data_IF_477387556110
#
_entry.id   IF_477387556110
#
_cell.length_a   1.000
_cell.length_b   1.000
_cell.length_c   1.000
_cell.angle_alpha   90.00
_cell.angle_beta   90.00
_cell.angle_gamma   90.00
#
_symmetry.space_group_name_H-M   'P 1'
#
loop_
_entity.id
_entity.type
_entity.pdbx_description
1 polymer ?
#
# COMPACT_ATOMS: atom_id res chain seq x y z
N UNK A 1 5.17 9.13 22.32
CA UNK A 1 4.64 10.21 21.58
C UNK A 1 5.89 11.40 21.21
N UNK A 2 7.05 11.29 19.97
CA UNK A 2 7.58 12.11 19.77
C UNK A 2 6.77 13.33 19.14
N UNK A 3 7.02 14.76 19.77
CA UNK A 3 6.47 15.83 18.89
C UNK A 3 7.53 16.47 17.56
N UNK A 4 6.88 16.37 16.31
CA UNK A 4 7.08 16.73 15.44
C UNK A 4 6.50 18.30 15.48
N UNK A 5 7.56 19.11 15.29
CA UNK A 5 7.10 20.77 16.40
C UNK A 5 5.86 21.08 15.46
N UNK A 6 4.49 21.40 16.61
CA UNK A 6 3.87 22.38 17.17
C UNK A 6 2.50 21.89 15.86
N UNK A 7 2.63 21.12 14.75
CA UNK A 7 1.48 20.79 13.45
C UNK A 7 0.78 20.02 12.86
N UNK A 8 1.26 18.69 13.96
CA UNK A 8 0.61 17.42 13.54
C UNK A 8 1.60 15.98 14.84
N UNK A 9 0.18 15.07 14.92
CA UNK A 9 1.10 14.10 15.68
C UNK A 9 0.78 12.93 15.18
N UNK A 10 1.56 12.27 15.17
CA UNK A 10 1.95 11.16 14.60
C UNK A 10 1.29 9.91 15.43
N UNK A 11 0.14 9.00 15.36
CA UNK A 11 -0.43 8.27 16.52
C UNK A 11 -0.23 6.83 15.99
N UNK A 12 0.77 6.30 17.55
CA UNK A 12 1.26 4.69 17.99
C UNK A 12 1.92 4.40 16.64
N UNK A 13 3.51 4.00 16.75
CA UNK A 13 4.24 3.74 15.47
C UNK A 13 4.22 1.96 15.63
N UNK A 14 3.39 1.51 16.93
CA UNK A 14 3.02 0.27 16.83
C UNK A 14 1.82 -0.69 16.10
N UNK A 15 1.13 0.34 15.74
CA UNK A 15 0.01 -0.46 14.49
C UNK A 15 0.21 0.29 13.32
N UNK A 16 -0.59 -0.79 12.19
CA UNK A 16 -0.21 -0.79 11.03
C UNK A 16 -0.36 0.71 10.22
N UNK A 17 -1.28 1.55 10.57
CA UNK A 17 -1.14 3.05 9.90
C UNK A 17 -0.66 4.19 11.17
N UNK A 18 -0.23 4.71 10.24
CA UNK A 18 -0.04 6.48 10.89
C UNK A 18 -0.96 7.37 10.45
N UNK A 19 -1.83 7.91 10.85
CA UNK A 19 -2.69 8.80 10.63
C UNK A 19 -2.32 10.21 10.98
N UNK A 20 -2.02 10.94 9.93
CA UNK A 20 -1.87 12.48 10.33
C UNK A 20 -3.22 12.86 10.74
N UNK A 21 -3.08 13.85 11.88
CA UNK A 21 -3.67 14.61 12.83
C UNK A 21 -3.47 15.77 12.53
N UNK A 22 -4.46 16.81 12.37
CA UNK A 22 -4.91 18.14 12.50
C UNK A 22 -4.48 18.99 13.54
N UNK A 23 -3.74 20.10 13.89
CA UNK A 23 -4.33 20.90 15.29
C UNK A 23 -5.26 20.76 16.12
N UNK A 24 -6.61 20.74 14.83
CA UNK A 24 -8.00 20.84 15.65
C UNK A 24 -8.21 19.61 16.02
N UNK A 25 -7.54 17.81 15.33
CA UNK A 25 -8.32 17.30 15.75
C UNK A 25 -7.54 16.49 16.49
N UNK A 26 -6.03 17.27 16.81
CA UNK A 26 -5.17 17.06 18.22
C UNK A 26 -5.89 17.77 19.89
N UNK A 27 -6.31 19.05 19.41
CA UNK A 27 -7.01 19.48 20.23
C UNK A 27 -8.86 18.91 20.88
N UNK A 28 -9.33 17.86 20.04
CA UNK A 28 -10.18 16.96 20.02
C UNK A 28 -9.78 15.84 21.15
N UNK A 29 -8.25 15.37 20.60
CA UNK A 29 -7.97 13.79 21.09
C UNK A 29 -7.99 14.16 22.33
N UNK A 30 -7.13 15.72 22.89
CA UNK A 30 -6.72 16.44 24.44
C UNK A 30 -7.99 16.45 25.07
N UNK A 31 -8.72 16.14 24.90
CA UNK A 31 -10.18 16.58 25.69
C UNK A 31 -10.36 18.42 25.23
N UNK A 32 -10.11 18.86 24.40
CA UNK A 32 -10.68 20.27 24.34
C UNK A 32 -12.03 19.75 23.08
N UNK A 33 -13.00 20.75 23.66
CA UNK A 33 -14.71 20.45 22.85
C UNK A 33 -14.16 21.29 21.28
N UNK A 34 -15.03 20.30 20.52
CA UNK A 34 -15.14 21.23 19.31
C UNK A 34 -16.12 22.41 18.92
N UNK A 35 -15.99 23.50 18.41
CA UNK A 35 -16.59 24.43 18.07
C UNK A 35 -17.89 23.78 17.36
N UNK A 36 -18.97 24.62 17.16
CA UNK A 36 -20.25 24.14 16.87
C UNK A 36 -20.78 23.30 15.50
N UNK A 37 -20.23 24.43 14.85
CA UNK A 37 -19.95 23.79 13.35
C UNK A 37 -18.71 22.53 13.03
N UNK A 38 -18.23 22.57 13.84
CA UNK A 38 -17.31 21.37 13.75
C UNK A 38 -17.64 20.03 14.20
N UNK A 39 -19.42 19.82 15.06
CA UNK A 39 -19.11 19.35 15.71
C UNK A 39 -19.71 17.44 15.00
N UNK A 40 -20.44 17.32 13.79
CA UNK A 40 -20.89 16.66 12.71
C UNK A 40 -19.08 15.98 12.36
N UNK A 41 -18.38 17.05 11.68
CA UNK A 41 -16.86 16.49 11.42
C UNK A 41 -15.88 15.71 12.59
N UNK A 42 -16.29 16.24 13.83
CA UNK A 42 -15.58 15.79 14.88
C UNK A 42 -15.90 14.30 14.81
N UNK A 43 -17.78 14.00 15.55
CA UNK A 43 -17.90 12.62 15.36
C UNK A 43 -17.47 11.70 13.61
N UNK A 44 -17.45 12.66 12.99
CA UNK A 44 -17.07 11.67 11.59
C UNK A 44 -15.67 11.17 11.85
N UNK A 45 -14.90 11.94 12.02
CA UNK A 45 -13.70 12.08 12.38
C UNK A 45 -13.26 10.67 13.10
N UNK A 46 -13.94 11.21 14.36
CA UNK A 46 -13.46 9.44 15.73
C UNK A 46 -14.53 8.22 14.89
N UNK A 47 -15.00 7.98 14.44
CA UNK A 47 -15.75 6.76 14.07
C UNK A 47 -14.55 6.43 13.09
N UNK A 48 -13.94 7.26 12.32
CA UNK A 48 -12.75 6.73 10.78
C UNK A 48 -11.88 6.39 11.76
N UNK A 49 -11.17 7.30 12.59
CA UNK A 49 -9.93 6.76 13.60
C UNK A 49 -10.50 5.38 14.46
N UNK A 50 -11.05 5.21 15.12
CA UNK A 50 -11.62 4.27 15.81
C UNK A 50 -11.40 3.00 14.81
N UNK A 51 -12.91 3.18 13.94
CA UNK A 51 -12.44 2.09 12.88
C UNK A 51 -10.98 1.49 12.24
N UNK A 52 -10.24 2.32 12.16
CA UNK A 52 -8.99 2.12 11.79
C UNK A 52 -8.04 1.90 12.73
N UNK A 53 -8.45 1.88 13.91
CA UNK A 53 -7.71 1.18 14.85
C UNK A 53 -6.68 2.18 16.10
N UNK A 54 -6.98 3.70 15.67
CA UNK A 54 -5.88 5.12 16.29
C UNK A 54 -6.16 5.11 17.94
N UNK A 55 -7.30 5.00 17.97
CA UNK A 55 -7.94 5.56 19.05
C UNK A 55 -8.89 4.52 19.88
N UNK A 56 -7.92 4.69 21.62
CA UNK A 56 -8.94 3.62 22.07
C UNK A 56 -10.62 3.96 22.21
N UNK A 57 -11.52 3.04 22.74
CA UNK A 57 -12.80 3.32 22.29
C UNK A 57 -13.34 3.90 23.54
N UNK A 58 -13.68 5.17 23.67
CA UNK A 58 -14.32 6.12 24.09
C UNK A 58 -16.00 5.55 24.63
N UNK A 59 -16.16 5.19 25.96
CA UNK A 59 -16.87 4.66 26.34
C UNK A 59 -18.42 5.53 26.16
N UNK A 60 -19.27 5.34 24.76
CA UNK A 60 -20.14 5.65 24.38
C UNK A 60 -20.56 4.45 23.27
N UNK A 61 -21.53 3.62 23.58
CA UNK A 61 -21.67 2.08 22.83
C UNK A 61 -21.93 2.18 21.48
N UNK A 62 -21.05 2.04 20.65
CA UNK A 62 -21.12 0.63 19.92
C UNK A 62 -20.08 0.00 19.98
N UNK A 63 -20.19 -1.27 21.46
CA UNK A 63 -19.34 -0.95 22.26
C UNK A 63 -18.26 -2.65 22.01
N UNK A 64 -17.51 -2.94 22.28
CA UNK A 64 -17.21 -4.38 23.04
C UNK A 64 -18.01 -5.59 22.73
N UNK A 65 -19.49 -5.49 23.33
CA UNK A 65 -20.22 -5.95 23.49
C UNK A 65 -20.20 -6.58 21.73
N UNK A 66 -20.38 -5.68 21.03
CA UNK A 66 -20.75 -6.25 19.66
C UNK A 66 -20.07 -7.51 18.83
N UNK A 67 -18.88 -7.07 18.99
CA UNK A 67 -17.31 -7.99 18.78
C UNK A 67 -17.29 -8.97 20.13
N UNK A 68 -17.20 -8.93 21.06
CA UNK A 68 -17.97 -10.29 22.20
C UNK A 68 -19.27 -10.67 21.93
N UNK A 69 -19.82 -10.30 21.27
CA UNK A 69 -21.74 -10.89 21.01
C UNK A 69 -21.20 -11.56 19.77
N UNK A 70 -20.30 -11.34 18.93
CA UNK A 70 -19.96 -11.91 17.35
C UNK A 70 -18.72 -13.25 18.15
N UNK A 71 -17.98 -12.78 18.85
CA UNK A 71 -16.87 -14.07 19.27
C UNK A 71 -17.82 -15.06 20.20
N UNK A 72 -18.48 -14.60 21.13
CA UNK A 72 -19.36 -15.95 22.29
C UNK A 72 -20.40 -16.70 20.74
N UNK A 73 -21.20 -15.84 20.15
CA UNK A 73 -21.77 -16.54 18.62
C UNK A 73 -20.82 -17.44 18.08
N UNK A 74 -19.42 -17.14 17.58
CA UNK A 74 -18.69 -17.68 16.99
C UNK A 74 -18.07 -18.81 17.57
N UNK A 75 -18.07 -18.79 19.42
CA UNK A 75 -17.74 -20.23 20.10
C UNK A 75 -18.90 -21.10 20.59
N UNK A 76 -20.14 -20.81 20.15
CA UNK A 76 -21.34 -21.12 19.99
C UNK A 76 -21.62 -21.80 18.79
N UNK A 77 -21.18 -21.67 17.66
CA UNK A 77 -20.94 -22.08 16.37
C UNK A 77 -19.89 -22.97 16.23
N UNK A 78 -18.59 -23.21 16.95
CA UNK A 78 -17.40 -23.75 16.87
C UNK A 78 -17.68 -25.51 16.49
N UNK A 79 -18.26 -26.13 17.93
CA UNK A 79 -18.69 -27.37 17.74
C UNK A 79 -19.25 -27.67 16.24
N UNK A 80 -19.70 -26.83 15.53
CA UNK A 80 -20.16 -27.49 13.85
C UNK A 80 -19.16 -27.49 13.28
N UNK A 81 -17.87 -26.64 13.72
CA UNK A 81 -17.29 -27.19 12.54
C UNK A 81 -16.01 -28.38 12.81
N UNK A 82 -15.97 -29.41 12.14
CA UNK A 82 -15.51 -30.74 12.74
C UNK A 82 -13.79 -30.69 11.29
N UNK A 83 -13.77 -29.50 10.97
CA UNK A 83 -12.51 -29.19 10.24
C UNK A 83 -12.40 -27.64 10.04
N UNK A 84 -11.27 -27.06 10.30
CA UNK A 84 -11.01 -25.89 9.91
C UNK A 84 -11.92 -24.81 8.91
N UNK A 85 -12.57 -23.97 9.53
CA UNK A 85 -14.81 -22.75 8.33
C UNK A 85 -13.87 -21.74 8.37
N UNK A 86 -13.71 -21.12 7.31
CA UNK A 86 -13.40 -19.38 7.30
C UNK A 86 -14.71 -19.07 6.77
N UNK A 87 -16.01 -18.41 7.78
CA UNK A 87 -16.79 -17.73 7.64
C UNK A 87 -16.91 -15.79 6.84
N UNK A 88 -16.75 -15.98 5.81
CA UNK A 88 -16.41 -14.43 5.31
C UNK A 88 -17.50 -13.62 4.81
N UNK A 89 -17.76 -12.83 5.62
CA UNK A 89 -18.95 -11.61 4.82
C UNK A 89 -18.67 -11.03 4.13
N UNK A 90 -19.59 -10.65 2.88
CA UNK A 90 -19.03 -9.83 1.70
C UNK A 90 -19.93 -8.88 1.54
N UNK A 91 -19.51 -8.30 0.59
CA UNK A 91 -21.06 -6.80 -0.04
C UNK A 91 -20.43 -6.86 -1.11
N UNK A 92 -21.15 -7.27 -2.60
CA UNK A 92 -21.32 -6.63 -3.71
C UNK A 92 -21.27 -5.22 -4.11
N UNK A 93 -21.23 -4.00 -3.20
CA UNK A 93 -21.05 -2.70 -3.53
C UNK A 93 -19.37 -2.52 -2.59
N UNK A 94 -18.69 -3.80 -2.07
CA UNK A 94 -17.81 -3.36 -1.67
C UNK A 94 -16.63 -3.42 -2.51
N UNK A 95 -15.82 -2.81 -2.66
CA UNK A 95 -14.28 -2.82 -3.71
C UNK A 95 -13.33 -3.97 -3.25
N UNK A 96 -12.63 -4.37 -1.57
CA UNK A 96 -12.44 -5.18 -1.04
C UNK A 96 -12.74 -6.43 -1.34
N UNK A 97 -14.40 -6.80 -1.11
CA UNK A 97 -14.85 -8.09 -1.66
C UNK A 97 -15.32 -8.13 -3.02
N UNK A 98 -14.93 -7.03 -3.80
CA UNK A 98 -15.32 -7.61 -5.31
C UNK A 98 -13.62 -8.40 -5.54
N UNK A 99 -12.43 -7.39 -5.06
CA UNK A 99 -11.44 -7.99 -5.30
C UNK A 99 -11.11 -9.47 -4.97
N UNK A 100 -11.60 -9.63 -3.06
CA UNK A 100 -11.30 -11.09 -3.11
C UNK A 100 -12.30 -12.16 -3.74
N UNK A 101 -13.29 -11.77 -4.21
CA UNK A 101 -14.22 -12.56 -4.84
C UNK A 101 -13.30 -12.82 -6.69
N UNK A 102 -12.40 -11.85 -6.43
CA UNK A 102 -11.38 -12.10 -8.03
C UNK A 102 -10.35 -13.11 -7.82
N UNK A 103 -9.66 -12.77 -6.57
CA UNK A 103 -9.13 -13.55 -6.30
C UNK A 103 -9.32 -15.30 -5.76
N UNK A 104 -10.55 -15.55 -5.03
CA UNK A 104 -11.09 -16.27 -4.88
C UNK A 104 -11.62 -17.52 -6.43
N UNK A 105 -11.75 -16.74 -6.88
CA UNK A 105 -12.37 -17.26 -8.47
C UNK A 105 -10.58 -17.76 -9.55
N UNK A 106 -9.89 -16.88 -9.43
CA UNK A 106 -8.23 -17.08 -9.56
C UNK A 106 -7.88 -18.25 -9.29
N UNK A 107 -8.07 -18.73 -8.25
CA UNK A 107 -7.39 -19.44 -6.89
C UNK A 107 -8.56 -20.75 -7.26
N UNK A 108 -9.77 -20.80 -7.82
CA UNK A 108 -10.37 -21.73 -7.75
C UNK A 108 -10.04 -23.38 -7.66
N UNK A 109 -8.99 -23.66 -8.71
CA UNK A 109 -8.53 -25.20 -8.90
C UNK A 109 -7.80 -25.41 -7.85
N UNK A 110 -7.13 -24.68 -7.21
CA UNK A 110 -6.55 -24.83 -5.79
C UNK A 110 -6.88 -25.68 -4.54
N UNK A 111 -8.31 -24.39 -4.39
CA UNK A 111 -9.32 -24.27 -3.72
C UNK A 111 -10.01 -25.20 -3.19
N UNK A 112 -10.38 -25.97 -4.80
CA UNK A 112 -10.92 -27.07 -4.84
C UNK A 112 -11.11 -28.22 -3.80
N UNK A 113 -9.29 -28.22 -3.29
CA UNK A 113 -9.06 -29.59 -2.39
C UNK A 113 -8.14 -29.12 -1.29
N UNK A 114 -8.82 -27.46 -1.12
CA UNK A 114 -8.48 -27.19 -0.14
C UNK A 114 -9.00 -28.09 1.35
N UNK A 115 -8.36 -28.19 2.68
CA UNK A 115 -8.34 -29.16 3.86
C UNK A 115 -9.39 -28.83 4.74
N UNK A 116 -10.15 -27.36 4.23
CA UNK A 116 -10.89 -26.39 5.29
C UNK A 116 -12.24 -26.20 4.63
N UNK A 117 -12.55 -25.59 4.97
CA UNK A 117 -14.30 -25.14 4.23
C UNK A 117 -14.18 -23.73 4.34
N UNK A 118 -14.42 -22.72 3.42
CA UNK A 118 -14.68 -21.31 2.82
C UNK A 118 -15.97 -20.91 2.65
N UNK A 119 -16.82 -20.64 3.77
CA UNK A 119 -18.39 -19.85 3.26
C UNK A 119 -18.19 -18.67 3.31
N UNK A 120 -18.71 -17.84 2.31
CA UNK A 120 -18.64 -16.68 1.37
C UNK A 120 -20.48 -16.63 1.93
N UNK A 121 -20.55 -15.09 2.40
CA UNK A 121 -21.95 -15.22 3.13
C UNK A 121 -22.03 -13.41 2.53
N UNK A 122 -23.29 -13.19 1.07
CA UNK A 122 -23.63 -11.91 1.23
C UNK A 122 -25.22 -11.87 1.19
N UNK A 123 -25.73 -11.12 1.99
CA UNK A 123 -27.21 -11.17 2.42
C UNK A 123 -27.67 -12.32 2.87
N UNK A 124 -28.52 -12.49 2.01
CA UNK A 124 -28.99 -14.48 2.01
C UNK A 124 -28.29 -15.48 1.07
N UNK A 125 -27.73 -15.19 0.21
CA UNK A 125 -26.91 -15.43 -0.57
C UNK A 125 -25.91 -16.32 0.07
N UNK A 126 -25.07 -17.29 0.13
CA UNK A 126 -23.89 -18.35 0.16
C UNK A 126 -23.32 -19.19 -0.92
N UNK A 127 -22.20 -18.74 -0.71
CA UNK A 127 -20.92 -19.47 -1.73
C UNK A 127 -19.82 -20.46 -0.84
N UNK A 128 -19.79 -21.97 -1.18
CA UNK A 128 -18.88 -22.76 -0.01
C UNK A 128 -17.58 -22.75 -1.06
N UNK A 129 -16.69 -23.05 -0.60
CA UNK A 129 -15.35 -23.43 -1.15
C UNK A 129 -14.60 -24.59 -0.51
N UNK A 130 -13.87 -25.27 -0.82
CA UNK A 130 -13.26 -26.41 -0.35
C UNK A 130 -13.88 -27.15 0.04
N UNK A 131 -13.57 -27.55 1.46
CA UNK A 131 -14.36 -29.41 2.16
C UNK A 131 -15.86 -28.92 2.08
N UNK A 132 -17.02 -29.89 1.70
CA UNK A 132 -18.04 -29.42 1.66
C UNK A 132 -18.62 -29.37 3.17
N UNK A 133 -19.55 -28.60 3.41
CA UNK A 133 -20.29 -28.37 4.94
C UNK A 133 -21.62 -29.04 4.89
N UNK A 134 -21.92 -29.67 5.86
CA UNK A 134 -23.37 -30.03 6.24
C UNK A 134 -24.08 -28.77 6.08
N UNK A 135 -25.35 -29.20 5.77
CA UNK A 135 -26.78 -28.44 5.38
C UNK A 135 -27.04 -27.47 6.69
N UNK A 136 -27.23 -28.87 7.78
CA UNK A 136 -27.56 -27.71 9.25
C UNK A 136 -26.44 -26.83 9.63
N UNK A 137 -24.95 -27.28 9.78
CA UNK A 137 -23.92 -26.40 9.84
C UNK A 137 -23.69 -25.31 8.92
N UNK A 138 -23.53 -25.34 7.90
CA UNK A 138 -23.89 -24.44 6.42
C UNK A 138 -24.95 -23.39 7.10
N UNK A 139 -26.06 -23.20 7.68
CA UNK A 139 -26.96 -22.67 7.80
C UNK A 139 -27.15 -21.82 9.00
N UNK A 140 -26.38 -22.06 9.99
CA UNK A 140 -25.96 -21.93 11.46
C UNK A 140 -24.56 -21.22 11.09
N UNK A 141 -23.80 -21.35 9.97
CA UNK A 141 -22.44 -20.91 9.81
C UNK A 141 -23.01 -19.30 8.71
N UNK A 142 -23.82 -19.54 8.01
CA UNK A 142 -24.90 -18.62 7.46
C UNK A 142 -25.27 -17.22 8.03
N UNK A 143 -25.59 -17.50 9.46
CA UNK A 143 -26.55 -17.08 10.08
C UNK A 143 -25.11 -15.90 10.95
N UNK A 144 -24.44 -16.54 11.26
CA UNK A 144 -22.81 -16.26 11.95
C UNK A 144 -22.52 -15.34 10.65
N UNK A 145 -22.30 -15.57 9.07
CA UNK A 145 -21.45 -14.75 8.42
C UNK A 145 -22.40 -13.09 7.93
N UNK A 146 -23.43 -13.45 8.38
CA UNK A 146 -24.40 -12.30 7.93
C UNK A 146 -24.35 -11.27 9.74
N UNK A 147 -23.98 -11.76 10.72
CA UNK A 147 -23.89 -11.24 11.99
C UNK A 147 -22.43 -10.32 11.71
N UNK A 148 -21.55 -11.58 11.06
CA UNK A 148 -20.06 -10.66 11.29
C UNK A 148 -20.40 -9.52 10.13
N UNK A 149 -21.13 -9.13 9.19
CA UNK A 149 -21.24 -8.03 8.27
C UNK A 149 -22.03 -6.72 9.05
N UNK A 150 -22.22 -6.88 9.89
CA UNK A 150 -22.28 -5.73 10.86
C UNK A 150 -20.91 -4.91 11.09
N UNK A 151 -20.40 -5.79 11.22
CA UNK A 151 -18.54 -5.10 11.80
C UNK A 151 -17.88 -4.54 10.62
N UNK A 152 -18.66 -4.78 9.03
CA UNK A 152 -17.84 -4.34 8.53
C UNK A 152 -17.59 -5.37 7.10
N UNK A 153 -17.09 -4.90 5.77
CA UNK A 153 -17.26 -5.57 5.01
C UNK A 153 -15.56 -5.81 3.99
N UNK A 154 -14.97 -6.55 3.95
CA UNK A 154 -14.86 -8.14 4.26
C UNK A 154 -14.60 -8.42 5.85
N UNK A 155 -15.27 -8.85 6.79
CA UNK A 155 -15.19 -9.88 8.02
C UNK A 155 -15.50 -11.15 7.84
N UNK A 156 -14.46 -11.58 8.49
CA UNK A 156 -14.46 -13.32 8.25
C UNK A 156 -13.97 -13.74 9.85
N UNK A 157 -14.91 -15.05 10.42
CA UNK A 157 -14.87 -15.69 11.66
C UNK A 157 -14.14 -17.17 11.18
N UNK A 158 -12.80 -17.31 11.65
CA UNK A 158 -12.38 -18.50 11.25
C UNK A 158 -12.68 -19.56 12.59
N UNK A 159 -12.93 -20.63 12.70
CA UNK A 159 -13.76 -21.57 13.23
C UNK A 159 -12.46 -22.75 13.05
N UNK A 160 -11.71 -22.71 14.32
CA UNK A 160 -10.86 -24.20 14.41
C UNK A 160 -11.31 -25.11 15.08
N UNK A 161 -10.88 -26.67 14.88
CA UNK A 161 -11.20 -27.81 16.26
C UNK A 161 -10.08 -27.06 17.04
N UNK A 162 -10.03 -27.33 17.92
CA UNK A 162 -9.10 -27.21 19.34
C UNK A 162 -8.93 -25.62 19.51
N UNK A 163 -9.27 -24.60 18.73
CA UNK A 163 -8.87 -23.59 19.27
C UNK A 163 -9.92 -22.74 19.29
N UNK A 164 -9.96 -21.73 20.16
CA UNK A 164 -10.90 -20.56 20.24
C UNK A 164 -10.88 -19.31 18.80
N UNK A 165 -12.24 -19.69 18.28
CA UNK A 165 -12.83 -18.77 16.92
C UNK A 165 -12.18 -17.82 17.24
N UNK A 166 -11.43 -16.93 15.99
CA UNK A 166 -10.98 -15.77 15.58
C UNK A 166 -11.88 -14.90 14.62
N UNK A 167 -12.16 -13.43 15.16
CA UNK A 167 -12.81 -12.63 14.08
C UNK A 167 -11.32 -11.90 13.87
N UNK A 168 -11.37 -11.39 12.58
CA UNK A 168 -10.55 -11.20 11.11
C UNK A 168 -11.43 -10.22 10.97
N UNK A 169 -10.59 -8.78 10.71
CA UNK A 169 -11.68 -7.47 10.18
C UNK A 169 -10.40 -7.23 9.08
N UNK A 170 -11.00 -6.61 8.16
CA UNK A 170 -9.95 -6.20 6.41
C UNK A 170 -9.58 -7.38 6.33
N UNK A 171 -9.34 -7.16 4.21
CA UNK A 171 -8.77 -7.22 3.51
C UNK A 171 -7.41 -8.72 3.68
N UNK A 172 -6.78 -7.82 4.63
CA UNK A 172 -5.46 -8.24 5.03
C UNK A 172 -5.19 -9.73 6.43
N UNK A 173 -6.21 -9.05 6.77
CA UNK A 173 -6.29 -10.50 7.93
C UNK A 173 -6.92 -11.28 7.43
N UNK A 174 -8.57 -10.98 6.34
CA UNK A 174 -8.82 -12.25 5.54
C UNK A 174 -8.01 -13.01 4.55
N UNK A 175 -7.38 -12.04 4.04
CA UNK A 175 -6.67 -12.82 2.92
C UNK A 175 -5.69 -13.38 3.51
N UNK A 176 -4.70 -13.43 5.10
CA UNK A 176 -3.74 -13.87 5.53
C UNK A 176 -4.18 -15.26 6.08
N UNK A 177 -5.93 -15.33 6.46
CA UNK A 177 -6.25 -16.38 7.12
C UNK A 177 -6.53 -17.66 6.05
N UNK A 178 -7.10 -16.84 4.60
CA UNK A 178 -6.79 -18.00 3.17
C UNK A 178 -5.81 -18.19 3.42
N UNK A 179 -4.74 -17.40 3.39
CA UNK A 179 -3.24 -18.39 2.45
C UNK A 179 -2.98 -19.47 3.84
N UNK A 180 -3.12 -18.73 5.39
CA UNK A 180 -3.14 -19.82 5.91
C UNK A 180 -3.93 -21.44 6.05
N UNK A 181 -5.06 -21.43 6.07
CA UNK A 181 -6.07 -22.29 5.56
C UNK A 181 -5.21 -22.90 4.14
N UNK A 182 -4.58 -22.72 3.22
CA UNK A 182 -4.04 -23.53 2.17
C UNK A 182 -2.95 -23.92 2.02
N UNK A 183 -2.25 -24.15 3.71
CA UNK A 183 -0.99 -24.65 4.01
C UNK A 183 0.11 -23.70 4.15
N UNK A 184 0.60 -22.35 3.24
CA UNK A 184 0.76 -21.44 2.95
C UNK A 184 1.00 -20.76 4.00
N UNK A 185 2.27 -20.38 4.32
CA UNK A 185 2.63 -19.03 5.51
C UNK A 185 2.86 -17.81 4.86
N UNK A 186 1.48 -16.88 5.79
CA UNK A 186 0.80 -15.62 5.31
C UNK A 186 2.13 -14.52 5.15
N UNK A 187 3.19 -15.08 6.18
CA UNK A 187 4.29 -13.73 5.99
C UNK A 187 5.43 -14.12 4.92
N UNK A 188 4.91 -15.53 4.32
CA UNK A 188 6.13 -15.04 2.91
C UNK A 188 5.10 -15.21 1.54
N UNK A 189 4.28 -14.53 2.01
CA UNK A 189 2.81 -14.16 0.66
C UNK A 189 2.63 -12.90 1.07
N UNK A 190 2.71 -12.20 -0.53
CA UNK A 190 2.07 -10.94 -0.54
C UNK A 190 0.78 -10.86 -0.78
N UNK A 191 0.27 -9.99 0.81
CA UNK A 191 -1.23 -9.36 0.40
C UNK A 191 -1.27 -8.21 0.39
N UNK A 192 -2.02 -7.72 -0.21
CA UNK A 192 -2.59 -6.45 -0.69
C UNK A 192 -3.11 -5.72 -1.07
N UNK A 193 -4.05 -5.12 -0.24
CA UNK A 193 -5.70 -4.46 -0.58
C UNK A 193 -5.36 -3.65 -1.83
N UNK A 194 -6.65 -3.39 -1.95
CA UNK A 194 -6.66 -2.98 -3.43
C UNK A 194 -6.76 -0.97 -2.70
N UNK A 195 -5.78 -0.66 -3.94
CA UNK A 195 -5.92 1.21 -3.57
C UNK A 195 -6.74 1.75 -4.67
N UNK A 196 -7.19 1.57 -5.75
CA UNK A 196 -8.19 2.24 -6.16
C UNK A 196 -9.94 1.61 -7.12
N UNK A 197 -10.25 2.10 -7.13
CA UNK A 197 -11.86 1.95 -7.82
C UNK A 197 -11.79 1.50 -9.03
N UNK A 198 -10.42 1.00 -9.49
CA UNK A 198 -10.29 0.10 -10.65
C UNK A 198 -10.17 -1.28 -10.42
N UNK A 199 -11.13 -1.89 -9.49
CA UNK A 199 -11.39 -3.42 -8.79
C UNK A 199 -12.24 -4.11 -10.24
N UNK A 200 -12.67 -3.57 -10.81
CA UNK A 200 -13.40 -4.11 -11.99
C UNK A 200 -12.76 -4.65 -12.84
N UNK A 201 -11.44 -4.20 -13.06
CA UNK A 201 -10.59 -4.75 -14.08
C UNK A 201 -9.71 -6.42 -12.84
N UNK A 202 -9.80 -6.86 -11.87
CA UNK A 202 -9.48 -7.89 -11.20
C UNK A 202 -10.72 -9.22 -11.07
N UNK A 203 -11.63 -8.31 -11.65
CA UNK A 203 -13.04 -9.09 -11.69
C UNK A 203 -13.14 -9.39 -12.69
N UNK A 204 -12.89 -9.95 -13.56
CA UNK A 204 -12.25 -10.47 -14.93
C UNK A 204 -11.82 -11.83 -14.64
N UNK A 205 -12.75 -12.75 -15.63
CA UNK A 205 -11.79 -13.91 -15.81
C UNK A 205 -10.63 -13.81 -16.22
N UNK A 206 -9.81 -15.19 -15.67
CA UNK A 206 -8.23 -15.08 -15.76
C UNK A 206 -7.90 -16.36 -16.34
N UNK A 207 -6.99 -17.13 -17.41
CA UNK A 207 -6.82 -17.70 -18.07
C UNK A 207 -5.81 -18.77 -17.19
N UNK A 208 -5.25 -18.65 -16.17
CA UNK A 208 -4.39 -18.78 -15.10
C UNK A 208 -3.57 -18.18 -14.29
N UNK A 209 -3.76 -18.72 -12.76
CA UNK A 209 -2.73 -17.78 -11.53
C UNK A 209 -1.64 -17.88 -11.85
N UNK A 210 -0.27 -17.61 -11.77
CA UNK A 210 1.05 -17.88 -11.74
C UNK A 210 1.13 -17.18 -10.28
N UNK A 211 2.22 -18.46 -9.60
CA UNK A 211 2.99 -18.06 -8.45
C UNK A 211 4.66 -17.55 -8.56
N UNK A 212 4.92 -16.27 -8.90
CA UNK A 212 6.25 -16.38 -8.80
C UNK A 212 6.81 -15.77 -7.18
N UNK A 213 8.12 -16.77 -6.88
CA UNK A 213 8.74 -16.91 -5.82
C UNK A 213 9.86 -15.60 -5.57
N UNK A 214 9.70 -14.76 -4.99
CA UNK A 214 10.98 -13.67 -5.09
C UNK A 214 11.26 -13.41 -3.47
N UNK A 215 12.67 -13.69 -3.37
CA UNK A 215 13.47 -13.99 -1.86
C UNK A 215 12.62 -14.69 -1.02
N UNK A 216 11.81 -15.47 -1.35
CA UNK A 216 11.01 -16.51 -0.47
C UNK A 216 9.48 -16.36 -0.71
N UNK A 217 9.77 -15.22 -0.77
CA UNK A 217 8.25 -14.04 -0.90
C UNK A 217 7.27 -14.68 -1.82
N UNK A 218 5.98 -14.88 -2.00
CA UNK A 218 5.08 -15.58 -2.88
C UNK A 218 4.24 -14.36 -3.28
N UNK A 219 4.31 -14.42 -4.89
CA UNK A 219 3.29 -13.19 -5.20
C UNK A 219 1.80 -13.62 -6.28
N UNK A 220 1.36 -13.60 -6.47
CA UNK A 220 0.41 -14.21 -7.45
C UNK A 220 0.10 -13.19 -8.46
N UNK A 221 0.21 -13.63 -9.78
CA UNK A 221 0.34 -12.95 -11.25
C UNK A 221 -0.50 -13.53 -11.71
N UNK A 222 -2.09 -12.86 -12.23
CA UNK A 222 -2.98 -13.07 -12.39
C UNK A 222 -2.85 -12.93 -14.21
N UNK A 223 -2.81 -14.03 -14.75
CA UNK A 223 -2.67 -13.97 -16.76
C UNK A 223 -3.92 -13.93 -17.41
N UNK A 224 -3.93 -13.18 -18.56
CA UNK A 224 -4.68 -13.08 -18.98
C UNK A 224 -4.23 -13.22 -20.61
N UNK A 225 -4.52 -14.35 -21.27
CA UNK A 225 -4.18 -14.73 -22.69
C UNK A 225 -2.79 -15.86 -22.75
N UNK A 226 -2.85 -16.87 -23.58
CA UNK A 226 -1.43 -17.97 -23.53
C UNK A 226 -0.04 -17.47 -24.00
N UNK A 227 0.08 -15.79 -24.81
CA UNK A 227 1.17 -15.35 -24.67
C UNK A 227 1.92 -14.49 -23.59
N UNK A 228 0.86 -14.54 -23.14
CA UNK A 228 1.25 -13.71 -21.48
C UNK A 228 1.58 -14.99 -20.49
N UNK A 229 1.05 -15.76 -20.55
CA UNK A 229 1.25 -17.18 -19.69
C UNK A 229 2.70 -17.26 -20.27
N UNK A 230 3.15 -17.51 -21.01
CA UNK A 230 4.81 -17.95 -21.35
C UNK A 230 5.46 -16.85 -21.05
N UNK A 231 5.08 -15.75 -21.21
CA UNK A 231 5.87 -14.97 -20.28
C UNK A 231 6.19 -14.40 -19.14
N UNK A 232 5.08 -14.80 -18.43
CA UNK A 232 5.38 -15.00 -17.05
C UNK A 232 5.92 -16.06 -16.57
N UNK A 233 5.72 -17.44 -17.26
CA UNK A 233 6.28 -18.65 -17.20
C UNK A 233 8.08 -18.16 -17.14
N UNK A 234 8.76 -17.73 -18.06
CA UNK A 234 9.58 -17.56 -18.65
C UNK A 234 10.24 -16.29 -17.19
N UNK A 235 10.05 -15.39 -16.71
CA UNK A 235 10.10 -14.98 -15.48
C UNK A 235 9.91 -15.33 -14.16
N UNK A 236 9.76 -16.78 -14.10
CA UNK A 236 9.89 -17.56 -12.65
C UNK A 236 8.66 -17.74 -12.46
N UNK A 237 7.36 -17.16 -12.73
CA UNK A 237 6.01 -17.67 -12.08
C UNK A 237 5.61 -18.91 -12.76
N UNK A 238 5.56 -19.75 -11.41
CA UNK A 238 4.74 -20.91 -11.47
C UNK A 238 3.07 -21.67 -11.08
N UNK A 239 2.84 -22.73 -11.26
CA UNK A 239 1.55 -23.05 -11.22
C UNK A 239 1.84 -23.56 -9.75
N UNK A 240 1.53 -23.39 -8.42
CA UNK A 240 1.83 -23.40 -7.17
C UNK A 240 0.25 -24.13 -6.30
N UNK A 241 0.68 -24.99 -5.67
CA UNK A 241 -0.78 -25.31 -5.17
C UNK A 241 -1.09 -24.28 -3.69
N UNK A 242 -2.66 -24.16 -3.63
CA UNK A 242 -3.11 -23.45 -2.69
C UNK A 242 -3.52 -22.37 -3.03
N UNK A 243 -3.72 -21.31 -1.87
CA UNK A 243 -4.35 -20.01 -2.32
C UNK A 243 -2.98 -18.72 -2.29
N UNK A 244 -3.27 -17.98 -3.38
CA UNK A 244 -2.28 -17.17 -3.61
C UNK A 244 -2.68 -15.70 -4.13
N UNK A 245 -3.09 -15.00 -3.71
CA UNK A 245 -3.94 -13.65 -3.96
C UNK A 245 -3.13 -12.98 -5.03
N UNK A 246 -4.08 -12.56 -5.55
CA UNK A 246 -4.11 -11.65 -6.64
C UNK A 246 -3.14 -10.69 -6.81
N UNK A 247 -1.71 -10.20 -7.03
CA UNK A 247 -1.22 -8.53 -6.86
C UNK A 247 -0.88 -8.31 -8.14
N UNK A 248 -0.35 -8.55 -8.84
CA UNK A 248 -0.08 -8.50 -10.13
C UNK A 248 -1.16 -9.40 -11.56
N UNK A 249 -1.94 -8.36 -12.37
CA UNK A 249 -2.49 -8.83 -13.54
C UNK A 249 -1.43 -8.27 -14.55
N UNK A 250 -1.36 -9.79 -15.67
CA UNK A 250 -0.78 -9.39 -17.38
C UNK A 250 -2.21 -10.09 -18.01
N UNK A 251 -2.52 -9.08 -18.99
CA UNK A 251 -3.15 -8.84 -20.16
C UNK A 251 -3.00 -8.43 -21.01
N UNK A 252 -3.33 -8.73 -22.73
CA UNK A 252 -2.87 -8.23 -23.99
C UNK A 252 -4.34 -8.42 -24.56
N UNK A 253 -4.82 -6.86 -24.67
CA UNK A 253 -6.53 -6.60 -24.96
C UNK A 253 -5.50 -5.95 -26.96
N UNK A 254 -4.62 -5.67 -26.86
CA UNK A 254 -3.75 -4.85 -28.04
C UNK A 254 -2.28 -5.04 -27.40
N UNK A 255 -2.14 -4.26 -26.48
CA UNK A 255 -0.46 -3.87 -26.12
C UNK A 255 -0.65 -4.77 -24.28
N UNK A 256 0.75 -4.81 -24.00
CA UNK A 256 0.87 -5.47 -22.74
C UNK A 256 0.23 -4.68 -21.89
N UNK A 257 -0.13 -5.06 -20.76
CA UNK A 257 -0.42 -4.06 -19.94
C UNK A 257 -0.05 -5.27 -18.10
N UNK A 258 0.72 -4.47 -17.57
CA UNK A 258 1.02 -4.97 -16.19
C UNK A 258 0.24 -4.10 -15.34
N UNK A 259 -0.37 -4.61 -14.44
CA UNK A 259 -1.40 -4.29 -13.20
C UNK A 259 -1.19 -4.45 -12.07
N UNK A 260 -1.65 -3.82 -10.92
CA UNK A 260 -1.35 -3.75 -9.48
C UNK A 260 -2.40 -3.85 -8.71
N UNK A 261 -2.74 -4.63 -7.66
CA UNK A 261 -3.52 -4.18 -6.69
C UNK A 261 -5.50 -4.03 -7.12
N UNK A 262 -5.30 -4.83 -8.28
CA UNK A 262 -6.44 -5.00 -8.75
C UNK A 262 -6.96 -4.08 -10.02
N UNK A 263 -6.16 -2.71 -10.70
CA UNK A 263 -6.18 -2.14 -11.18
C UNK A 263 -5.45 -1.13 -11.51
N UNK A 264 -4.28 -0.78 -10.58
CA UNK A 264 -3.22 0.32 -11.22
C UNK A 264 -2.30 -0.37 -12.56
N UNK A 265 -2.18 0.97 -12.81
CA UNK A 265 -1.67 0.44 -14.04
C UNK A 265 0.14 1.03 -14.21
N UNK A 266 0.76 -0.15 -14.04
CA UNK A 266 2.10 0.07 -14.02
C UNK A 266 2.86 0.09 -15.16
N UNK A 267 2.88 -0.43 -16.23
CA UNK A 267 3.53 -0.52 -17.48
C UNK A 267 2.78 -0.57 -18.79
N UNK A 268 3.05 -0.10 -20.38
CA UNK A 268 2.47 -0.83 -21.15
C UNK A 268 3.23 -0.71 -22.41
N UNK A 269 3.65 -2.02 -22.46
CA UNK A 269 4.40 -2.73 -23.07
C UNK A 269 4.16 -3.40 -24.52
N UNK A 270 4.69 -2.37 -25.80
CA UNK A 270 4.21 -3.00 -26.63
C UNK A 270 5.17 -4.59 -27.91
N UNK A 271 6.16 -4.94 -26.68
CA UNK A 271 6.71 -6.13 -26.89
C UNK A 271 6.63 -7.16 -25.89
N UNK A 272 6.97 -8.36 -26.15
CA UNK A 272 6.95 -9.55 -25.26
C UNK A 272 8.55 -9.00 -24.39
N UNK A 273 9.42 -8.83 -25.20
CA UNK A 273 10.66 -7.86 -24.47
C UNK A 273 10.91 -7.06 -23.21
N UNK A 274 10.17 -6.22 -23.79
CA UNK A 274 9.79 -4.75 -22.64
C UNK A 274 8.64 -5.43 -21.86
N UNK A 275 7.76 -6.31 -22.12
CA UNK A 275 7.00 -6.94 -20.80
C UNK A 275 7.74 -7.37 -19.81
N UNK A 276 8.69 -8.82 -20.27
CA UNK A 276 9.55 -9.24 -19.83
C UNK A 276 10.46 -8.77 -18.76
N UNK A 277 11.05 -6.98 -18.99
CA UNK A 277 11.92 -6.61 -18.78
C UNK A 277 10.84 -6.07 -17.49
N UNK A 278 9.50 -5.22 -17.80
CA UNK A 278 8.84 -4.24 -16.48
C UNK A 278 8.74 -5.20 -15.62
N UNK A 279 8.32 -6.93 -15.72
CA UNK A 279 7.97 -7.65 -14.82
C UNK A 279 8.79 -8.27 -13.62
N UNK A 280 10.10 -8.16 -14.31
CA UNK A 280 11.75 -8.14 -13.93
C UNK A 280 11.80 -7.63 -13.03
N UNK A 281 11.78 -6.14 -13.40
CA UNK A 281 11.59 -5.23 -12.45
C UNK A 281 10.81 -5.01 -11.45
N UNK A 282 9.63 -5.03 -11.54
CA UNK A 282 9.02 -5.14 -10.47
C UNK A 282 8.81 -6.63 -9.74
N UNK A 283 9.04 -7.31 -9.85
CA UNK A 283 9.44 -8.22 -9.13
C UNK A 283 10.89 -8.17 -8.17
N UNK A 284 11.93 -8.04 -8.75
CA UNK A 284 13.31 -7.01 -8.18
C UNK A 284 12.70 -6.02 -6.69
N UNK A 285 11.41 -5.45 -7.30
CA UNK A 285 11.46 -4.32 -6.81
C UNK A 285 10.76 -4.93 -5.04
N UNK A 286 9.94 -6.31 -5.98
CA UNK A 286 9.55 -7.26 -3.94
C UNK A 286 10.22 -7.89 -3.34
N UNK A 287 11.35 -8.41 -4.01
CA UNK A 287 12.63 -8.57 -3.60
C UNK A 287 13.05 -7.75 -2.35
N UNK A 288 13.61 -6.48 -3.08
CA UNK A 288 14.26 -5.62 -2.30
C UNK A 288 12.88 -5.38 -1.32
N UNK A 289 12.10 -4.95 -1.00
CA UNK A 289 11.13 -4.84 -0.50
C UNK A 289 11.09 -5.91 0.84
N UNK A 290 10.92 -7.17 0.70
CA UNK A 290 10.90 -8.11 1.48
C UNK A 290 12.04 -8.37 2.28
N UNK A 291 13.27 -7.77 1.49
CA UNK A 291 14.54 -8.15 2.56
C UNK A 291 15.30 -6.34 2.21
N UNK A 292 14.62 -5.27 3.26
CA UNK A 292 15.45 -3.81 2.74
C UNK A 292 16.52 -4.15 3.66
N UNK A 293 17.28 -3.51 2.15
CA UNK A 293 19.11 -3.23 2.64
C UNK A 293 19.18 -2.07 3.93
N UNK A 294 20.10 -2.29 5.29
CA UNK A 294 20.06 -1.30 6.20
C UNK A 294 20.04 0.20 5.39
N UNK A 295 19.35 1.06 6.19
CA UNK A 295 19.42 2.22 5.95
C UNK A 295 18.24 2.47 4.46
N UNK A 296 17.83 1.91 4.21
CA UNK A 296 17.05 1.78 3.15
C UNK A 296 15.18 1.96 3.68
N UNK A 297 14.65 3.28 3.06
CA UNK A 297 12.99 3.57 3.36
C UNK A 297 12.43 2.99 1.94
N UNK A 298 11.78 1.84 2.33
CA UNK A 298 10.85 1.52 1.26
C UNK A 298 9.49 2.43 1.38
N UNK A 299 8.76 2.24 0.04
CA UNK A 299 7.45 3.40 0.23
C UNK A 299 6.75 3.38 -0.91
N UNK A 300 5.32 3.31 -0.57
CA UNK A 300 4.30 3.31 -1.43
C UNK A 300 4.11 4.52 -2.27
N UNK A 301 4.95 5.01 -2.84
CA UNK A 301 4.63 6.01 -3.92
C UNK A 301 5.10 5.60 -5.11
N UNK A 302 5.09 6.74 -5.91
CA UNK A 302 5.76 6.52 -7.33
C UNK A 302 6.75 7.52 -7.12
N UNK A 303 7.16 6.71 -8.60
CA UNK A 303 8.75 7.68 -8.86
C UNK A 303 9.03 8.52 -10.15
N UNK A 304 9.21 9.69 -10.48
CA UNK A 304 9.63 9.87 -11.92
C UNK A 304 11.10 10.05 -11.95
N UNK A 305 12.15 9.49 -12.77
CA UNK A 305 13.28 9.56 -13.06
C UNK A 305 13.35 9.99 -14.71
N UNK A 306 14.90 11.33 -14.19
CA UNK A 306 15.50 12.06 -15.60
C UNK A 306 16.63 11.20 -15.99
N UNK A 307 16.96 11.54 -16.66
CA UNK A 307 17.75 11.26 -17.57
C UNK A 307 19.18 12.25 -17.41
N UNK A 308 19.20 13.27 -16.68
CA UNK A 308 19.61 14.06 -15.80
C UNK A 308 20.41 13.56 -14.32
N UNK A 309 20.23 13.13 -14.21
CA UNK A 309 20.38 11.95 -12.57
C UNK A 309 19.52 12.64 -11.54
N UNK A 310 18.70 12.84 -11.76
CA UNK A 310 17.47 13.42 -10.53
C UNK A 310 16.28 12.94 -10.52
N UNK A 311 15.32 12.94 -9.85
CA UNK A 311 14.33 11.99 -9.56
C UNK A 311 13.08 12.99 -8.70
N UNK A 312 11.28 12.50 -8.96
CA UNK A 312 10.92 13.16 -7.88
C UNK A 312 9.66 11.82 -7.70
N UNK A 313 9.46 12.67 -6.17
CA UNK A 313 8.44 11.31 -5.92
C UNK A 313 6.58 11.88 -6.11
N UNK A 314 6.55 11.17 -6.15
CA UNK A 314 4.52 11.51 -6.52
C UNK A 314 3.65 10.68 -5.68
N UNK A 315 1.90 11.15 -5.12
CA UNK A 315 1.16 9.71 -4.74
C UNK A 315 1.40 8.69 -6.15
N UNK A 316 0.94 7.67 -5.17
CA UNK A 316 1.09 6.33 -5.95
C UNK A 316 -0.31 5.94 -7.10
N UNK A 317 -1.22 7.01 -6.38
CA UNK A 317 -2.63 6.96 -7.11
C UNK A 317 -2.47 7.52 -8.59
N UNK A 318 -1.66 8.22 -8.75
CA UNK A 318 -1.33 9.04 -10.08
C UNK A 318 -0.07 8.15 -11.19
N UNK A 319 -0.13 7.06 -10.59
CA UNK A 319 0.77 6.00 -11.62
C UNK A 319 0.20 6.07 -12.79
N UNK A 320 -1.20 5.35 -12.58
CA UNK A 320 -1.99 4.90 -13.98
C UNK A 320 -2.12 6.23 -14.83
N UNK A 321 -2.50 7.32 -14.67
CA UNK A 321 -2.52 8.43 -15.46
C UNK A 321 -0.99 8.78 -16.25
N UNK A 322 -0.07 9.06 -15.21
CA UNK A 322 1.25 9.22 -15.66
C UNK A 322 1.59 8.31 -17.02
N UNK A 323 1.25 6.90 -16.00
CA UNK A 323 2.08 5.92 -17.38
C UNK A 323 1.55 5.98 -19.10
N UNK A 324 -0.43 6.43 -18.69
CA UNK A 324 -0.97 6.92 -19.84
C UNK A 324 -0.47 7.64 -20.71
N UNK A 325 0.56 8.39 -19.98
CA UNK A 325 1.35 9.85 -20.60
C UNK A 325 3.16 9.71 -20.87
N UNK A 326 3.30 8.34 -20.58
CA UNK A 326 4.94 8.19 -20.34
C UNK A 326 5.43 8.30 -21.87
N UNK A 327 4.75 8.26 -22.73
CA UNK A 327 5.68 9.11 -24.33
C UNK A 327 5.85 10.83 -23.88
N UNK A 328 5.03 11.07 -23.37
CA UNK A 328 5.08 12.66 -23.47
C UNK A 328 6.55 13.08 -22.57
N UNK A 329 6.48 12.58 -21.21
CA UNK A 329 7.31 12.25 -19.94
C UNK A 329 8.91 11.77 -21.02
N UNK A 330 8.87 10.86 -21.64
CA UNK A 330 10.22 10.21 -22.32
C UNK A 330 10.37 11.58 -23.30
N UNK A 331 9.87 12.16 -24.13
CA UNK A 331 10.17 13.21 -24.57
C UNK A 331 11.06 13.88 -24.35
N UNK A 332 10.47 14.41 -22.57
CA UNK A 332 10.76 15.39 -21.77
C UNK A 332 12.24 15.06 -20.97
N UNK A 333 12.76 13.85 -21.15
CA UNK A 333 13.87 13.02 -20.27
C UNK A 333 13.44 12.40 -19.47
N UNK A 334 11.93 12.22 -18.78
CA UNK A 334 11.30 11.62 -17.99
C UNK A 334 11.03 10.02 -17.83
N UNK A 335 11.61 9.23 -16.76
CA UNK A 335 10.90 8.02 -17.31
C UNK A 335 10.22 7.77 -15.82
N UNK A 336 8.96 6.85 -15.65
CA UNK A 336 8.86 5.75 -14.69
C UNK A 336 8.98 4.68 -14.70
N UNK A 337 9.86 3.94 -13.05
CA UNK A 337 10.32 2.89 -12.82
C UNK A 337 8.87 1.84 -12.26
N UNK A 338 8.68 1.45 -12.94
CA UNK A 338 7.46 0.34 -13.10
C UNK A 338 7.52 -0.26 -10.84
N UNK A 339 8.57 -0.51 -10.67
CA UNK A 339 8.74 -1.10 -9.07
C UNK A 339 7.15 -0.58 -8.21
N UNK A 340 7.01 -1.85 -7.66
CA UNK A 340 5.75 -1.34 -6.69
C UNK A 340 6.07 -0.15 -5.40
N UNK A 341 7.40 -0.79 -5.03
CA UNK A 341 8.33 -0.14 -4.03
C UNK A 341 8.80 1.11 -4.53
N UNK A 342 8.78 2.41 -4.21
CA UNK A 342 10.05 3.36 -4.27
C UNK A 342 10.85 3.05 -3.02
N UNK A 343 12.54 2.24 -3.35
CA UNK A 343 13.27 2.63 -2.49
C UNK A 343 14.00 3.88 -1.90
N UNK A 344 14.27 4.66 -0.92
CA UNK A 344 14.89 5.60 -0.83
C UNK A 344 15.88 4.90 0.02
N UNK A 345 17.25 5.50 -0.48
CA UNK A 345 18.73 5.56 0.11
C UNK A 345 19.28 6.78 0.91
N UNK A 346 19.97 7.40 2.11
CA UNK A 346 20.66 8.38 2.26
C UNK A 346 22.20 8.47 1.53
N UNK A 347 22.56 9.34 0.86
CA UNK A 347 23.90 9.18 0.39
C UNK A 347 24.79 9.15 1.87
N UNK A 348 25.86 8.80 1.98
CA UNK A 348 26.80 8.92 3.05
C UNK A 348 27.87 10.31 2.77
N UNK A 349 27.84 10.59 1.34
CA UNK A 349 29.04 11.89 1.32
C UNK A 349 28.10 13.15 1.56
N UNK A 350 26.57 13.05 0.65
CA UNK A 350 25.98 14.89 0.56
C UNK A 350 24.70 14.75 1.50
N UNK A 351 24.33 13.17 2.12
CA UNK A 351 23.25 12.93 2.83
C UNK A 351 22.04 13.44 2.29
N UNK A 352 21.95 13.73 0.98
CA UNK A 352 20.65 13.71 0.25
C UNK A 352 20.12 12.52 -0.30
N UNK A 353 18.68 12.46 -0.28
CA UNK A 353 17.91 11.37 -0.87
C UNK A 353 18.19 10.53 -2.23
N UNK A 354 18.33 9.44 -2.40
CA UNK A 354 18.72 9.05 -3.95
C UNK A 354 17.70 7.65 -3.83
N UNK A 355 17.35 7.41 -5.24
CA UNK A 355 16.64 6.15 -5.67
C UNK A 355 18.27 5.25 -6.09
N UNK A 356 18.25 4.21 -5.05
CA UNK A 356 19.38 3.25 -5.75
C UNK A 356 19.44 2.71 -7.04
N UNK A 357 20.15 2.77 -7.99
CA UNK A 357 20.66 2.06 -9.13
C UNK A 357 20.48 0.73 -8.76
N UNK A 358 19.81 -0.35 -9.02
CA UNK A 358 19.98 -1.93 -8.95
C UNK A 358 21.02 -1.98 -9.73
N UNK A 359 21.33 -1.68 -10.96
CA UNK A 359 22.50 -2.19 -12.00
C UNK A 359 23.89 -1.40 -11.39
N UNK A 360 23.74 -0.34 -10.69
CA UNK A 360 24.67 0.08 -9.71
C UNK A 360 25.16 0.60 -8.53
N UNK A 361 24.50 -0.85 -7.67
CA UNK A 361 24.68 -0.32 -6.01
C UNK A 361 25.79 0.31 -5.82
N UNK A 362 26.78 0.37 -6.20
CA UNK A 362 27.72 1.29 -5.46
C UNK A 362 27.56 2.68 -5.70
N UNK A 363 26.58 3.17 -6.72
CA UNK A 363 26.24 4.54 -7.09
C UNK A 363 25.43 5.06 -6.17
N UNK A 364 25.24 6.18 -5.60
CA UNK A 364 24.55 6.56 -5.13
C UNK A 364 23.15 6.86 -6.26
N UNK A 365 23.06 6.98 -7.26
CA UNK A 365 21.92 6.53 -8.21
C UNK A 365 20.58 8.58 -8.09
N UNK A 366 20.04 8.14 -8.49
CA UNK A 366 18.99 9.42 -8.80
C UNK A 366 18.48 10.38 -7.31
N UNK A 367 19.04 11.48 -7.87
CA UNK A 367 18.95 12.53 -6.43
C UNK A 367 17.57 13.01 -6.41
N UNK A 368 16.80 12.92 -5.34
CA UNK A 368 15.57 12.98 -4.86
C UNK A 368 15.88 14.51 -4.91
N UNK A 369 15.22 15.50 -5.81
CA UNK A 369 14.64 17.14 -6.07
C UNK A 369 13.81 17.36 -5.67
N UNK A 370 12.60 16.88 -5.58
CA UNK A 370 11.31 17.37 -5.23
C UNK A 370 10.54 16.15 -4.95
N UNK A 371 8.87 16.71 -3.89
CA UNK A 371 8.15 15.68 -4.42
C UNK A 371 6.98 16.77 -4.75
N UNK A 372 6.50 15.88 -5.13
CA UNK A 372 4.92 16.50 -6.37
C UNK A 372 3.80 15.78 -5.21
N UNK A 373 3.03 15.88 -4.78
CA UNK A 373 1.71 16.16 -3.90
C UNK A 373 0.38 16.68 -3.97
N UNK A 374 -0.77 15.58 -3.71
CA UNK A 374 -2.10 16.51 -4.27
C UNK A 374 -2.61 17.09 -2.80
N UNK A 375 -3.00 18.65 -2.87
CA UNK A 375 -3.12 19.20 -1.37
C UNK A 375 -4.41 18.60 -0.65
N UNK A 376 -4.32 18.56 0.84
CA UNK A 376 -5.51 18.12 1.35
C UNK A 376 -6.77 18.81 1.02
N UNK A 377 -7.95 17.52 0.88
CA UNK A 377 -9.22 18.05 0.58
C UNK A 377 -10.04 18.57 1.25
N UNK A 378 -9.64 19.40 2.51
CA UNK A 378 -9.67 20.53 2.82
C UNK A 378 -8.78 21.24 4.03
N UNK A 379 -9.07 22.53 3.87
CA UNK A 379 -8.43 23.28 4.56
C UNK A 379 -7.22 23.81 3.88
N UNK A 380 -6.27 25.07 4.17
CA UNK A 380 -5.06 25.35 3.20
C UNK A 380 -3.89 24.78 3.57
N UNK A 381 -3.75 24.36 2.53
CA UNK A 381 -2.54 22.97 2.30
C UNK A 381 -1.45 24.03 3.35
N UNK A 382 -0.52 23.66 4.28
CA UNK A 382 0.89 24.33 4.88
C UNK A 382 1.53 22.83 4.33
N UNK A 383 3.03 23.17 4.43
CA UNK A 383 4.02 22.93 4.49
C UNK A 383 4.14 21.27 5.66
N UNK A 384 3.87 21.36 6.69
CA UNK A 384 3.69 20.29 7.51
C UNK A 384 2.46 19.16 7.52
N UNK A 385 1.59 19.89 6.29
CA UNK A 385 0.22 19.09 6.35
C UNK A 385 0.68 18.12 5.49
N UNK A 386 1.55 18.95 4.06
CA UNK A 386 2.17 17.85 3.37
C UNK A 386 3.09 17.34 3.40
N UNK A 387 3.84 17.42 4.21
CA UNK A 387 4.70 16.73 4.65
C UNK A 387 4.70 15.29 5.31
N UNK A 388 3.19 15.26 6.21
CA UNK A 388 2.99 14.31 7.06
C UNK A 388 2.39 13.66 6.25
N UNK A 389 1.47 14.40 5.13
CA UNK A 389 0.68 13.39 4.23
C UNK A 389 1.70 12.04 3.19
N UNK A 390 3.28 12.90 3.05
CA UNK A 390 4.11 12.18 2.65
C UNK A 390 4.63 11.00 2.88
N UNK A 391 4.85 11.17 4.04
CA UNK A 391 5.44 10.40 5.24
C UNK A 391 4.22 9.13 5.33
N UNK A 392 3.43 9.36 5.20
CA UNK A 392 2.23 8.01 5.27
C UNK A 392 2.28 7.30 3.79
N UNK A 393 3.26 7.85 3.08
CA UNK A 393 3.40 6.58 1.62
C UNK A 393 4.32 5.95 2.23
N UNK A 394 5.44 5.79 3.45
CA UNK A 394 5.98 4.33 3.83
C UNK A 394 5.48 2.96 3.69
N UNK A 395 6.63 2.45 3.41
CA UNK A 395 5.03 0.76 3.41
C UNK A 395 5.65 -0.55 4.60
N UNK A 396 4.38 -0.83 5.13
CA UNK A 396 3.92 -1.00 6.35
C UNK A 396 4.48 -2.40 6.85
N UNK A 397 4.74 -3.26 8.03
CA UNK A 397 4.63 -1.84 9.00
C UNK A 397 6.43 -1.21 8.94
N UNK A 398 5.93 0.08 9.42
CA UNK A 398 7.49 0.90 9.44
C UNK A 398 7.71 1.29 11.33
N UNK A 399 9.31 1.59 10.82
CA UNK A 399 9.95 1.73 12.58
C UNK A 399 10.02 3.12 12.57
N UNK A 400 9.48 3.63 13.64
CA UNK A 400 9.60 5.33 14.45
C UNK A 400 11.02 5.79 14.09
N UNK A 401 11.97 5.16 13.52
CA UNK A 401 13.15 5.75 13.40
C UNK A 401 12.60 5.94 11.10
N UNK A 402 12.27 5.24 11.04
CA UNK A 402 12.37 5.37 9.30
C UNK A 402 11.21 6.47 9.56
N UNK A 403 10.21 6.92 10.11
CA UNK A 403 9.36 8.01 9.96
C UNK A 403 9.91 9.10 10.18
N UNK A 404 11.00 9.48 11.21
CA UNK A 404 11.79 10.46 11.33
C UNK A 404 12.72 10.72 10.58
N UNK A 405 13.46 10.03 10.58
CA UNK A 405 14.22 10.06 8.74
C UNK A 405 13.90 10.66 7.82
N UNK A 406 12.62 9.75 7.22
CA UNK A 406 12.01 10.39 6.50
C UNK A 406 11.75 11.87 5.99
N UNK A 407 11.30 12.13 7.99
CA UNK A 407 10.37 13.37 7.27
C UNK A 407 11.40 14.32 7.88
N UNK A 408 12.93 14.02 8.18
CA UNK A 408 14.08 15.34 8.45
C UNK A 408 14.56 15.60 7.13
N UNK A 409 14.41 14.18 5.77
CA UNK A 409 14.88 14.51 4.58
C UNK A 409 14.16 14.68 3.32
N UNK A 410 12.42 15.08 4.00
CA UNK A 410 11.86 15.42 3.30
C UNK A 410 11.96 17.27 3.54
N UNK A 411 11.85 17.54 4.46
CA UNK A 411 11.98 18.51 4.83
C UNK A 411 12.66 20.04 4.19
N UNK A 412 14.21 19.81 3.65
CA UNK A 412 14.47 20.60 2.44
C UNK A 412 14.08 20.44 0.99
N UNK A 413 13.32 19.95 1.20
CA UNK A 413 12.79 19.48 -0.49
C UNK A 413 11.78 20.72 -1.04
N UNK A 414 11.93 20.59 -1.92
CA UNK A 414 10.79 21.31 -2.24
C UNK A 414 9.23 20.36 -2.80
N UNK A 415 8.19 21.31 -2.33
CA UNK A 415 7.29 20.35 -2.32
C UNK A 415 6.20 21.16 -3.35
N UNK A 416 5.95 20.68 -4.84
CA UNK A 416 4.49 21.10 -5.26
C UNK A 416 3.59 20.59 -5.33
N UNK A 417 2.24 20.78 -4.45
CA UNK A 417 1.07 20.57 -3.71
C UNK A 417 0.20 20.97 -5.52
N UNK A 418 -0.44 20.57 -6.18
CA UNK A 418 -1.15 19.91 -7.40
C UNK A 418 -2.45 18.81 -8.05
N UNK A 419 -2.75 19.19 -8.97
CA UNK A 419 -3.41 17.39 -9.50
C UNK A 419 -2.45 16.97 -10.38
N UNK A 420 -2.68 15.47 -10.35
CA UNK A 420 -2.03 14.97 -11.12
C UNK A 420 -1.37 15.77 -12.59
N UNK A 421 -2.51 16.23 -13.48
CA UNK A 421 -2.45 17.54 -14.08
C UNK A 421 -1.50 18.31 -14.61
N UNK A 422 -1.22 19.50 -13.07
CA UNK A 422 -0.20 19.89 -13.22
C UNK A 422 0.64 19.89 -13.13
N UNK A 423 0.84 18.44 -12.47
CA UNK A 423 2.40 17.92 -12.17
C UNK A 423 2.73 17.29 -13.52
N UNK A 424 2.21 16.70 -14.15
CA UNK A 424 2.25 16.77 -15.30
C UNK A 424 3.12 17.52 -16.35
N UNK A 425 2.10 19.02 -16.41
CA UNK A 425 2.30 20.44 -17.65
C UNK A 425 3.62 20.52 -15.99
N UNK A 426 4.13 20.22 -14.83
CA UNK A 426 5.58 20.67 -14.52
C UNK A 426 6.52 19.73 -14.83
N UNK A 427 6.52 18.57 -15.08
CA UNK A 427 7.44 17.65 -15.67
C UNK A 427 7.79 17.81 -17.43
N UNK A 428 6.99 18.25 -17.79
CA UNK A 428 6.80 17.93 -19.22
C UNK A 428 6.93 19.88 -19.80
N UNK A 429 7.35 21.03 -18.74
CA UNK A 429 7.37 22.40 -19.21
C UNK A 429 8.79 22.73 -19.51
N UNK A 430 8.95 23.80 -20.09
CA UNK A 430 10.33 24.23 -20.24
C UNK A 430 10.96 24.56 -19.05
N UNK A 431 11.99 24.30 -18.95
CA UNK A 431 12.74 24.05 -17.70
C UNK A 431 13.43 25.63 -17.53
N UNK A 432 12.90 25.67 -16.55
CA UNK A 432 14.09 27.19 -16.13
C UNK A 432 15.54 27.11 -15.51
N UNK A 433 16.79 28.01 -15.91
CA UNK A 433 17.64 27.88 -15.68
C UNK A 433 17.93 27.83 -14.27
N UNK A 434 17.23 27.76 -13.41
CA UNK A 434 17.43 28.11 -11.55
C UNK A 434 17.00 26.56 -11.48
N UNK A 435 15.95 25.78 -12.15
CA UNK A 435 16.10 24.59 -11.60
C UNK A 435 17.45 23.68 -11.28
N UNK A 436 18.36 24.11 -12.69
CA UNK A 436 19.61 23.36 -12.71
C UNK A 436 20.64 23.78 -11.59
N UNK A 437 20.47 24.15 -10.51
CA UNK A 437 21.21 25.35 -9.75
C UNK A 437 21.01 24.56 -8.36
N UNK A 438 20.81 23.09 -8.32
CA UNK A 438 20.79 22.23 -6.79
C UNK A 438 22.45 21.92 -6.77
N UNK A 439 22.80 22.68 -6.21
CA UNK A 439 24.46 22.82 -4.98
C UNK A 439 24.50 24.07 -4.63
N UNK A 440 25.01 23.97 -3.39
CA UNK A 440 25.05 25.24 -2.64
C UNK A 440 26.67 26.01 -3.08
N UNK A 441 26.75 26.70 -3.47
CA UNK A 441 27.84 27.94 -3.54
C UNK A 441 28.37 28.31 -2.37
N UNK A 442 28.40 28.16 -1.13
CA UNK A 442 29.37 29.03 -0.26
C UNK A 442 30.31 29.39 -0.73
N UNK A 443 30.53 30.73 -1.33
CA UNK A 443 31.87 31.64 -1.47
C UNK A 443 31.08 32.98 -1.49
N UNK A 444 32.15 33.45 -0.26
CA UNK A 444 31.80 35.27 0.26
C UNK A 444 32.31 35.37 1.68
N UNK A 445 33.26 35.64 1.59
CA UNK A 445 34.26 36.65 2.32
C UNK A 445 34.57 36.70 3.98
N UNK A 446 35.70 35.97 4.45
CA UNK A 446 36.28 37.07 5.62
C UNK A 446 37.10 37.21 5.35
N UNK A 447 36.94 38.26 5.55
CA UNK A 447 38.27 39.76 5.60
C UNK A 447 39.30 39.18 6.63
N UNK A 448 40.38 39.06 6.44
CA UNK A 448 41.51 38.88 8.04
C UNK A 448 41.22 39.86 8.17
N UNK A 449 41.81 40.43 9.96
CA UNK A 449 41.62 41.16 10.49
C UNK A 449 43.66 41.57 10.71
N UNK A 450 43.94 42.60 9.77
CA UNK A 450 45.11 43.43 10.52
C UNK A 450 45.89 43.22 11.55
N UNK A 451 47.01 42.83 11.78
CA UNK A 451 47.75 43.34 12.84
C UNK A 451 47.99 45.04 13.42
N UNK A 452 47.75 45.06 14.51
CA UNK A 452 48.73 46.26 15.22
C UNK A 452 49.56 46.78 15.38
N UNK A 453 50.69 47.02 14.70
CA UNK A 453 52.15 47.20 15.02
C UNK A 453 51.82 48.23 16.21
N UNK A 454 52.88 47.58 17.38
CA UNK A 454 53.65 48.05 18.18
C UNK A 454 54.18 49.17 18.38
N UNK A 455 53.98 50.06 18.85
CA UNK A 455 55.37 51.52 18.83
C UNK A 455 56.48 50.74 20.11
N UNK A 456 57.60 51.11 19.43
CA UNK A 456 58.93 51.45 20.39
C UNK A 456 58.50 50.87 22.17
N UNK A 457 59.72 49.94 22.22
CA UNK A 457 61.08 50.07 22.91
C UNK A 457 62.12 49.10 22.77
#
# INVERSE_FOLDING_TARGET
>A
MAELGSGGVLLDTGRPAAAYLSPTALGWLRGRPPAAEHHAQHTHCFTQWRAAGFLAPDTVSAGPAAHDDLQAQAADCAPSARHPVLVIAMATACGFCTQLTADLAANAPGLTHLDASVLLVDGDDTRALGRPLAEPARRRLARLGRRAAQQGTPTAVLLSPDRPPRVLTGFDEVGHALVELSGADPRATVIEAPTSCSVNVAAQPVDALLTARVNGTRLGIAVRGDEVRRIVETAGGLSDSGYTPVTLTVERPDTFYLLFRGGELLTRARTADALRQSLAAVLAGYASHASPERGTVPLLCGAAVHDGGHAVLFPRTWMSDLVKRARQLERAGWRLPPEPYTTLRTSPTTGALHLPDPARPEDPGHAVTAVLTEPPQTGTPTRARLLASIVNWIARPAATDAIHTLAAFLDPLPVHAGTWQEALTHLTGPRTPEDDRGSPQRGGSTTAPERPQAPGN
#
